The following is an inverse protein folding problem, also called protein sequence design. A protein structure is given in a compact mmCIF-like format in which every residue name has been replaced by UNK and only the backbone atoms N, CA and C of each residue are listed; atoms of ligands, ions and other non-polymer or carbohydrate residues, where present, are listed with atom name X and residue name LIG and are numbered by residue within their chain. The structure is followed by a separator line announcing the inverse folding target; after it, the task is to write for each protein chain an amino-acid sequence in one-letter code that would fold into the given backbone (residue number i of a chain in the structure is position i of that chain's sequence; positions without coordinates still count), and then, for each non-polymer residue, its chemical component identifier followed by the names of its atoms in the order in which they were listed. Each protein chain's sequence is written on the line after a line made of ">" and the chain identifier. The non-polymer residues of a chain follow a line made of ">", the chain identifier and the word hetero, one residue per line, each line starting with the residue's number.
data_IF_667891025329
#
_entry.id   IF_667891025329
#
_cell.length_a   1.000
_cell.length_b   1.000
_cell.length_c   1.000
_cell.angle_alpha   90.00
_cell.angle_beta   90.00
_cell.angle_gamma   90.00
#
_symmetry.space_group_name_H-M   'P 1'
#
loop_
_entity.id
_entity.type
_entity.pdbx_description
1 polymer ?
#
# COMPACT_ATOMS: atom_id res chain seq x y z
N UNK A 1 3.73 27.21 8.89
CA UNK A 1 3.96 27.48 7.40
C UNK A 1 2.63 26.13 7.14
N UNK A 2 1.86 26.48 6.54
CA UNK A 2 0.54 25.74 5.73
C UNK A 2 1.27 25.31 4.44
N UNK A 3 0.99 24.19 3.83
CA UNK A 3 2.01 23.35 3.28
C UNK A 3 0.73 23.27 2.23
N UNK A 4 0.24 24.05 1.27
CA UNK A 4 -0.73 23.94 -0.08
C UNK A 4 0.00 22.78 -1.01
N UNK A 5 -1.05 21.64 -0.62
CA UNK A 5 -0.47 20.59 -1.23
C UNK A 5 -1.50 20.62 -2.90
N UNK A 6 -0.67 21.24 -4.03
CA UNK A 6 -1.20 21.61 -4.84
C UNK A 6 -1.81 20.69 -6.13
N UNK A 7 -1.21 19.25 -5.84
CA UNK A 7 -1.62 17.99 -6.28
C UNK A 7 -1.43 16.84 -5.68
N UNK A 8 -2.36 16.05 -5.56
CA UNK A 8 -2.29 14.65 -4.93
C UNK A 8 -2.44 13.65 -5.69
N UNK A 9 -1.59 12.83 -6.02
CA UNK A 9 -1.53 11.45 -7.27
C UNK A 9 -2.35 10.47 -6.14
N UNK A 10 -3.35 10.05 -6.81
CA UNK A 10 -4.62 8.94 -5.94
C UNK A 10 -4.49 7.97 -7.17
N UNK A 11 -4.38 6.52 -6.13
CA UNK A 11 -4.30 5.35 -6.77
C UNK A 11 -5.70 4.19 -6.41
N UNK A 12 -5.87 3.64 -7.57
CA UNK A 12 -6.81 2.98 -7.48
C UNK A 12 -7.29 2.00 -5.73
N UNK A 13 -5.90 1.50 -5.83
CA UNK A 13 -5.80 0.86 -4.12
C UNK A 13 -6.29 1.13 -3.44
N UNK A 14 -6.15 3.31 -3.33
CA UNK A 14 -6.57 3.80 -2.21
C UNK A 14 -5.62 4.88 -1.76
N UNK A 15 -3.96 4.25 -2.29
CA UNK A 15 -3.12 4.96 -2.11
C UNK A 15 -3.08 6.89 -2.30
N UNK A 16 -2.57 7.28 -1.46
CA UNK A 16 -2.48 8.65 -1.79
C UNK A 16 -0.87 9.13 -1.28
N UNK A 17 -0.21 9.70 -2.67
CA UNK A 17 0.86 10.18 -2.44
C UNK A 17 1.52 11.48 -1.77
N UNK A 18 0.28 12.32 -1.51
CA UNK A 18 0.96 13.37 -1.11
C UNK A 18 -0.34 14.11 -0.18
N UNK A 19 -1.19 13.21 0.24
CA UNK A 19 -2.75 13.86 0.85
C UNK A 19 -2.57 13.90 1.94
N UNK A 20 -1.92 12.98 2.74
CA UNK A 20 -2.61 12.40 4.04
C UNK A 20 -1.16 12.62 4.95
N UNK A 21 -0.82 12.98 6.21
CA UNK A 21 0.24 12.75 6.99
C UNK A 21 -0.08 11.17 6.59
N UNK A 22 1.20 9.94 6.55
CA UNK A 22 1.30 9.00 6.85
C UNK A 22 0.85 8.77 8.25
N UNK A 23 0.04 8.12 8.71
CA UNK A 23 -0.57 8.28 10.17
C UNK A 23 0.39 7.29 10.49
N UNK A 24 1.86 7.33 11.37
CA UNK A 24 2.78 6.43 11.14
C UNK A 24 2.22 5.46 12.47
N UNK A 25 1.15 4.40 12.26
CA UNK A 25 0.85 3.53 13.46
C UNK A 25 2.00 2.76 13.87
N UNK A 26 2.88 2.39 13.32
CA UNK A 26 4.12 1.15 13.34
C UNK A 26 5.22 2.32 13.69
N UNK A 27 6.05 2.26 14.51
CA UNK A 27 7.00 2.76 14.70
C UNK A 27 8.14 1.86 14.87
N UNK A 28 9.56 2.17 14.88
CA UNK A 28 10.60 0.90 14.86
C UNK A 28 11.38 1.85 16.52
N UNK A 29 11.49 0.51 16.91
CA UNK A 29 12.85 1.12 18.47
C UNK A 29 14.11 1.17 18.23
N UNK A 30 14.60 2.51 18.28
CA UNK A 30 15.83 2.90 18.29
C UNK A 30 17.16 2.02 18.97
N UNK A 31 16.59 1.29 20.43
CA UNK A 31 17.81 0.39 20.75
C UNK A 31 17.46 -0.86 20.08
N UNK A 32 16.37 -1.63 20.19
CA UNK A 32 16.03 -2.82 19.58
C UNK A 32 15.58 -3.09 18.50
N UNK A 33 15.70 -2.12 17.61
CA UNK A 33 15.09 -2.14 16.10
C UNK A 33 13.64 -3.11 16.29
N UNK A 34 13.29 -2.81 17.35
CA UNK A 34 12.10 -3.79 17.09
C UNK A 34 10.59 -2.52 16.64
N UNK A 35 9.73 -3.42 16.41
CA UNK A 35 8.38 -2.97 15.39
C UNK A 35 7.61 -2.97 16.41
N UNK A 36 6.83 -1.31 17.27
CA UNK A 36 5.75 -1.40 17.82
C UNK A 36 4.43 -0.34 17.46
N UNK A 37 3.49 -0.84 17.81
CA UNK A 37 2.17 -0.25 17.58
C UNK A 37 2.60 1.56 18.40
N UNK A 38 2.21 2.63 17.44
CA UNK A 38 2.53 3.80 18.71
C UNK A 38 1.51 4.00 19.44
N UNK A 39 0.11 3.79 19.32
CA UNK A 39 -0.53 3.74 20.39
C UNK A 39 -0.58 2.68 21.59
N UNK A 40 0.41 1.83 21.33
CA UNK A 40 0.40 0.81 22.21
C UNK A 40 1.68 0.92 23.40
N UNK A 41 2.36 2.50 22.76
CA UNK A 41 3.25 3.11 23.41
C UNK A 41 2.95 3.66 24.40
N UNK A 42 2.63 3.00 26.12
CA UNK A 42 2.05 3.54 26.96
C UNK A 42 3.18 4.47 27.77
N UNK A 43 3.68 5.93 28.01
CA UNK A 43 4.30 6.13 29.00
C UNK A 43 3.70 5.41 30.42
N UNK A 44 4.53 5.11 31.61
CA UNK A 44 4.28 4.47 33.06
C UNK A 44 3.54 5.63 34.16
N UNK A 45 3.87 6.87 33.76
CA UNK A 45 2.85 7.77 34.78
C UNK A 45 3.09 9.47 34.60
N UNK A 46 2.59 10.33 34.86
CA UNK A 46 2.63 11.53 34.38
C UNK A 46 3.39 11.90 32.84
N UNK A 47 2.85 13.34 32.29
CA UNK A 47 3.11 13.58 31.10
C UNK A 47 4.63 13.61 31.38
N UNK A 48 5.34 12.94 30.88
CA UNK A 48 6.38 13.01 30.81
C UNK A 48 7.23 13.34 29.46
N UNK A 49 7.32 14.65 29.50
CA UNK A 49 7.38 15.51 28.24
C UNK A 49 9.04 15.03 27.07
N UNK A 50 9.82 14.90 27.99
CA UNK A 50 11.03 14.38 27.58
C UNK A 50 10.39 12.86 27.04
N UNK A 51 9.72 12.04 27.18
CA UNK A 51 9.94 10.46 26.72
C UNK A 51 8.55 11.08 25.15
N UNK A 52 7.91 12.23 25.32
CA UNK A 52 7.04 12.26 24.53
C UNK A 52 8.04 13.05 23.12
N UNK A 53 9.14 13.66 23.47
CA UNK A 53 10.35 14.09 22.38
C UNK A 53 11.39 12.92 22.31
N UNK A 54 11.29 11.79 22.72
CA UNK A 54 11.86 10.47 22.85
C UNK A 54 10.82 9.51 21.46
N UNK A 55 9.70 9.80 22.19
CA UNK A 55 8.69 9.00 21.24
C UNK A 55 8.70 9.95 19.02
N UNK A 56 9.25 11.42 19.01
CA UNK A 56 9.53 11.88 18.23
C UNK A 56 10.66 11.32 17.66
N UNK A 57 11.61 11.13 18.41
CA UNK A 57 12.89 10.28 17.77
C UNK A 57 12.84 8.77 17.42
N UNK A 58 11.30 8.30 17.79
CA UNK A 58 11.11 6.78 17.01
C UNK A 58 11.65 6.80 15.51
N UNK A 59 12.43 6.24 15.10
CA UNK A 59 12.41 5.63 13.46
C UNK A 59 11.36 4.90 13.52
N UNK A 60 11.34 5.13 12.09
CA UNK A 60 9.94 5.46 10.98
C UNK A 60 10.75 3.99 9.78
N UNK A 61 9.74 3.48 9.38
CA UNK A 61 10.35 2.46 8.03
C UNK A 61 10.94 2.91 7.07
N UNK A 62 10.81 3.98 6.92
CA UNK A 62 11.93 5.19 6.05
C UNK A 62 13.22 4.78 6.63
N UNK A 63 13.31 5.33 7.93
CA UNK A 63 14.62 5.40 9.11
C UNK A 63 15.18 3.74 9.07
N UNK A 64 15.00 2.55 8.83
CA UNK A 64 15.32 1.97 8.26
C UNK A 64 17.19 1.66 7.75
N UNK A 65 17.89 0.54 7.94
CA UNK A 65 19.06 1.00 7.13
C UNK A 65 19.13 0.51 5.84
N UNK A 66 18.08 -0.28 5.66
CA UNK A 66 17.76 -0.85 3.90
C UNK A 66 17.25 -0.01 3.14
N UNK A 67 16.56 1.25 4.12
CA UNK A 67 16.20 2.33 2.59
C UNK A 67 17.03 2.55 1.46
N UNK A 68 18.38 2.62 1.75
CA UNK A 68 19.27 2.63 0.56
C UNK A 68 19.51 1.48 -0.26
N UNK A 69 18.97 0.30 0.20
CA UNK A 69 19.35 -0.73 -0.48
C UNK A 69 19.25 -0.86 -1.97
N UNK A 70 19.56 -1.51 -3.07
CA UNK A 70 18.95 -2.39 -3.84
C UNK A 70 17.77 -2.88 -4.08
N UNK A 71 17.49 -3.33 -3.24
CA UNK A 71 16.04 -4.21 -2.61
C UNK A 71 15.42 -4.03 -2.00
N UNK A 72 15.08 -2.47 -1.27
CA UNK A 72 14.52 -2.03 -0.76
C UNK A 72 12.94 -2.52 -0.82
N UNK A 73 12.48 -2.39 -1.83
CA UNK A 73 11.44 -2.73 -2.37
C UNK A 73 10.59 -4.14 -1.79
N UNK A 74 11.74 -4.99 -2.26
CA UNK A 74 11.53 -6.53 -1.81
C UNK A 74 11.78 -6.30 -0.51
N UNK A 75 12.44 -6.10 0.66
CA UNK A 75 12.40 -6.04 1.53
C UNK A 75 11.38 -5.04 2.45
N UNK A 76 11.06 -4.34 2.15
CA UNK A 76 9.73 -3.47 2.29
C UNK A 76 8.15 -4.68 2.46
N UNK A 77 7.91 -5.57 1.36
CA UNK A 77 7.14 -6.58 1.15
C UNK A 77 7.12 -7.52 2.24
N UNK A 78 8.72 -7.92 2.69
CA UNK A 78 9.08 -8.76 3.50
C UNK A 78 8.97 -8.53 4.61
N UNK A 79 9.20 -7.08 4.86
CA UNK A 79 9.16 -6.69 6.38
C UNK A 79 7.20 -6.55 6.99
N UNK A 80 6.34 -6.12 6.18
CA UNK A 80 4.93 -6.31 6.44
C UNK A 80 4.37 -8.29 6.59
N UNK A 81 5.19 -8.96 5.49
CA UNK A 81 4.98 -10.16 5.59
C UNK A 81 4.83 -10.84 7.02
N UNK A 82 6.54 -10.41 7.54
CA UNK A 82 6.79 -11.15 8.95
C UNK A 82 5.80 -10.63 9.79
N UNK A 83 5.87 -9.28 9.83
CA UNK A 83 4.90 -8.78 10.72
C UNK A 83 3.22 -9.43 11.23
N UNK A 84 2.74 -9.92 10.01
CA UNK A 84 1.35 -10.51 9.62
C UNK A 84 1.73 -12.04 9.99
N UNK A 85 2.87 -12.90 10.26
CA UNK A 85 3.11 -13.95 10.28
C UNK A 85 3.32 -14.23 11.94
N UNK A 86 3.89 -13.16 12.37
CA UNK A 86 4.13 -13.14 13.92
C UNK A 86 3.05 -12.52 14.65
N UNK A 87 1.83 -12.49 14.50
CA UNK A 87 0.73 -12.05 14.76
C UNK A 87 0.92 -10.54 15.63
N UNK A 88 1.52 -9.79 14.85
CA UNK A 88 2.09 -8.17 15.50
C UNK A 88 0.40 -7.32 15.60
N UNK A 89 -0.57 -7.99 14.91
CA UNK A 89 -2.08 -7.61 14.72
C UNK A 89 -2.70 -7.78 15.66
N UNK A 90 -3.16 -7.30 17.18
CA UNK A 90 -4.04 -7.97 18.17
C UNK A 90 -5.36 -7.64 18.14
N UNK A 91 -5.51 -7.17 16.72
CA UNK A 91 -7.16 -7.13 16.11
C UNK A 91 -7.52 -6.72 14.85
N UNK A 92 -8.64 -6.78 14.33
CA UNK A 92 -9.00 -6.60 13.43
C UNK A 92 -8.47 -5.37 12.12
N UNK A 93 -8.73 -4.19 12.73
CA UNK A 93 -8.35 -2.85 12.50
C UNK A 93 -6.86 -2.48 12.33
N UNK A 94 -5.93 -3.48 13.01
CA UNK A 94 -4.30 -3.50 12.94
C UNK A 94 -3.70 -4.78 12.28
N UNK A 95 -4.40 -5.56 11.86
CA UNK A 95 -4.37 -6.83 10.85
C UNK A 95 -5.10 -5.78 9.08
N UNK A 96 -5.81 -5.19 9.19
CA UNK A 96 -6.46 -4.61 7.89
C UNK A 96 -5.50 -3.48 7.64
N UNK A 97 -4.78 -2.69 8.34
CA UNK A 97 -4.02 -2.19 8.11
C UNK A 97 -2.35 -2.59 7.40
N UNK A 98 -2.07 -3.99 8.18
CA UNK A 98 -0.92 -4.51 7.93
C UNK A 98 -0.97 -4.69 6.35
N UNK A 99 -2.56 -5.59 6.29
CA UNK A 99 -2.99 -6.18 4.78
C UNK A 99 -2.64 -5.02 3.66
N UNK A 100 -3.58 -3.79 4.06
CA UNK A 100 -3.32 -2.80 3.16
C UNK A 100 -2.25 -1.91 2.67
N UNK A 101 -1.16 -2.28 3.60
CA UNK A 101 -0.06 -1.75 3.95
C UNK A 101 1.20 -2.65 2.67
N UNK A 102 0.70 -4.33 3.30
CA UNK A 102 1.39 -5.23 2.26
C UNK A 102 0.71 -4.91 0.86
N UNK A 103 -0.40 -4.82 0.64
CA UNK A 103 -1.29 -5.02 -0.85
C UNK A 103 -0.39 -3.57 -1.56
N UNK A 104 -0.38 -2.40 -0.72
CA UNK A 104 0.51 -1.34 -1.59
C UNK A 104 1.95 -1.23 -1.52
N UNK A 105 2.79 -2.03 -0.65
CA UNK A 105 4.26 -2.68 -0.99
C UNK A 105 4.37 -3.60 -2.61
N UNK A 106 3.22 -4.43 -2.51
CA UNK A 106 3.81 -5.46 -4.14
C UNK A 106 3.06 -4.25 -4.82
N UNK A 107 2.01 -3.51 -4.91
CA UNK A 107 1.70 -2.57 -5.91
C UNK A 107 2.27 -1.88 -6.40
N UNK A 108 3.30 -0.98 -5.20
CA UNK A 108 4.54 0.00 -5.67
C UNK A 108 5.56 -1.17 -6.78
N UNK A 109 5.59 -1.89 -6.60
CA UNK A 109 6.52 -2.84 -7.73
C UNK A 109 5.94 -2.40 -9.25
N UNK A 110 4.79 -2.04 -9.52
CA UNK A 110 4.41 -1.78 -11.02
C UNK A 110 3.46 -0.48 -11.14
N UNK A 111 3.74 0.26 -10.30
CA UNK A 111 2.81 1.64 -10.14
C UNK A 111 3.59 2.62 -10.71
N UNK A 112 4.72 2.66 -10.98
CA UNK A 112 6.04 3.73 -11.31
C UNK A 112 6.05 3.47 -12.70
N UNK A 113 5.74 2.03 -13.20
CA UNK A 113 6.07 1.67 -14.23
C UNK A 113 6.12 2.61 -16.10
N UNK A 114 5.49 3.55 -15.37
CA UNK A 114 4.06 3.92 -16.53
C UNK A 114 4.88 5.74 -16.78
N UNK A 115 6.46 5.82 -16.32
CA UNK A 115 7.17 6.84 -16.34
C UNK A 115 7.81 7.18 -17.42
N UNK A 116 7.84 6.05 -18.07
CA UNK A 116 8.68 6.02 -19.97
C UNK A 116 8.75 7.20 -21.04
N UNK A 117 8.06 7.87 -20.97
CA UNK A 117 7.79 8.67 -21.50
C UNK A 117 8.40 10.19 -21.36
N UNK A 118 9.41 10.34 -20.34
CA UNK A 118 10.24 11.10 -20.34
C UNK A 118 11.56 10.60 -19.78
N UNK A 119 12.00 9.59 -21.35
CA UNK A 119 13.01 9.08 -21.43
C UNK A 119 13.86 9.72 -21.92
N UNK A 120 14.93 10.67 -21.82
CA UNK A 120 15.61 12.10 -22.44
C UNK A 120 16.84 11.57 -23.46
N UNK A 121 17.28 10.04 -23.62
CA UNK A 121 18.00 9.58 -24.91
C UNK A 121 17.73 7.33 -24.57
N UNK A 122 18.31 7.10 -25.34
CA UNK A 122 18.10 5.66 -25.74
C UNK A 122 19.20 5.11 -24.50
N UNK A 123 20.18 5.79 -23.40
CA UNK A 123 20.75 4.74 -22.73
C UNK A 123 19.41 5.28 -21.63
N UNK A 124 18.95 6.31 -21.10
CA UNK A 124 18.06 6.23 -20.15
C UNK A 124 16.72 4.92 -20.30
N UNK A 125 16.55 5.15 -21.70
CA UNK A 125 14.98 4.32 -22.37
C UNK A 125 15.88 3.11 -21.68
N UNK A 126 16.93 2.10 -21.98
CA UNK A 126 17.22 1.03 -21.78
C UNK A 126 16.99 0.64 -20.26
N UNK A 127 17.84 1.50 -19.56
CA UNK A 127 18.09 1.59 -18.24
C UNK A 127 16.13 1.37 -17.31
N UNK A 128 15.00 2.31 -18.15
CA UNK A 128 13.86 2.17 -17.45
C UNK A 128 13.57 1.42 -18.02
N UNK A 129 13.33 0.46 -19.21
CA UNK A 129 13.35 -0.70 -19.94
C UNK A 129 13.85 -2.16 -18.98
N UNK A 130 14.95 -2.07 -19.00
CA UNK A 130 15.69 -3.26 -17.72
C UNK A 130 14.86 -3.29 -16.08
N UNK A 131 14.68 -1.76 -15.64
CA UNK A 131 14.48 -1.85 -14.50
C UNK A 131 13.02 -2.17 -14.81
N UNK A 132 12.35 -1.73 -15.32
CA UNK A 132 10.56 -2.71 -15.90
C UNK A 132 10.50 -4.23 -16.16
N UNK A 133 11.60 -4.70 -16.61
CA UNK A 133 11.26 -6.32 -16.57
C UNK A 133 12.19 -6.74 -15.10
N UNK A 134 12.59 -5.95 -14.23
CA UNK A 134 13.20 -6.05 -12.99
C UNK A 134 11.76 -6.03 -11.88
N UNK A 135 11.42 -4.83 -11.74
CA UNK A 135 10.50 -4.83 -10.99
C UNK A 135 9.06 -6.24 -11.55
N UNK A 136 9.00 -6.46 -12.79
CA UNK A 136 8.08 -7.18 -13.40
C UNK A 136 8.23 -8.51 -12.92
N UNK A 137 9.67 -9.33 -13.34
CA UNK A 137 9.76 -10.45 -12.14
C UNK A 137 9.61 -10.25 -10.66
N UNK A 138 10.32 -9.53 -9.92
CA UNK A 138 9.72 -9.27 -8.86
C UNK A 138 8.04 -9.16 -7.91
N UNK A 139 7.50 -8.59 -9.18
CA UNK A 139 5.63 -8.48 -9.04
C UNK A 139 5.15 -9.55 -8.97
N UNK A 140 5.96 -10.93 -10.18
CA UNK A 140 5.25 -12.20 -10.47
C UNK A 140 5.98 -12.88 -9.34
N UNK A 141 6.96 -13.01 -8.50
CA UNK A 141 7.49 -13.54 -7.08
C UNK A 141 6.37 -13.33 -6.57
N UNK A 142 6.32 -12.01 -6.10
CA UNK A 142 4.58 -11.93 -4.89
C UNK A 142 3.41 -12.16 -5.32
N UNK A 143 3.27 -12.32 -6.39
CA UNK A 143 2.08 -12.30 -7.01
C UNK A 143 0.63 -13.42 -6.35
N UNK A 144 1.13 -14.77 -5.81
CA UNK A 144 0.47 -15.07 -5.05
C UNK A 144 0.04 -14.62 -3.42
N UNK A 145 0.89 -13.94 -2.87
CA UNK A 145 1.13 -13.36 -1.70
C UNK A 145 0.37 -12.37 -1.61
N UNK A 146 0.06 -11.71 -3.15
CA UNK A 146 -1.05 -10.74 -3.14
C UNK A 146 -2.49 -11.44 -2.95
N UNK A 147 -2.64 -12.33 -3.98
CA UNK A 147 -3.80 -12.94 -3.81
C UNK A 147 -4.34 -13.51 -2.56
N UNK A 148 -3.76 -13.64 -2.01
CA UNK A 148 -3.63 -14.70 -0.37
C UNK A 148 -3.69 -13.52 0.62
N UNK A 149 -3.36 -12.11 0.52
CA UNK A 149 -3.49 -11.00 1.40
C UNK A 149 -4.80 -10.10 0.73
N UNK A 150 -5.24 -10.31 -0.74
CA UNK A 150 -6.71 -9.76 -0.91
C UNK A 150 -7.74 -10.72 -0.42
N UNK A 151 -7.53 -12.11 0.05
CA UNK A 151 -8.58 -13.11 0.21
C UNK A 151 -8.92 -12.40 1.54
N UNK A 152 -7.79 -12.44 2.15
CA UNK A 152 -7.78 -12.19 3.99
C UNK A 152 -8.82 -10.96 4.04
N UNK A 153 -8.12 -9.79 3.02
CA UNK A 153 -8.49 -8.43 3.41
C UNK A 153 -9.82 -7.90 2.97
N UNK A 154 -10.57 -8.62 1.97
CA UNK A 154 -11.40 -8.57 1.64
C UNK A 154 -12.43 -9.44 2.68
N UNK A 155 -12.44 -10.37 3.29
CA UNK A 155 -13.26 -11.06 4.25
C UNK A 155 -13.10 -10.18 5.36
N UNK A 156 -12.45 -9.54 6.25
CA UNK A 156 -11.75 -8.91 7.01
C UNK A 156 -12.92 -7.03 6.76
N UNK A 157 -12.79 -6.51 5.42
CA UNK A 157 -13.58 -5.60 5.07
C UNK A 157 -14.96 -5.85 5.16
N UNK A 158 -15.42 -7.18 4.69
CA UNK A 158 -17.00 -7.20 4.49
C UNK A 158 -17.19 -7.53 6.18
N UNK A 159 -16.57 -7.93 6.82
CA UNK A 159 -16.44 -8.11 8.40
C UNK A 159 -17.08 -6.69 9.09
N UNK A 160 -16.57 -5.84 8.74
CA UNK A 160 -16.95 -4.55 8.91
C UNK A 160 -18.15 -3.98 8.91
N UNK A 161 -18.87 -4.48 7.93
CA UNK A 161 -20.39 -4.71 7.10
C UNK A 161 -20.48 -3.22 6.33
N UNK A 162 -19.52 -1.78 6.97
CA UNK A 162 -19.23 -0.78 6.11
C UNK A 162 -18.74 -0.43 4.40
N UNK A 163 -18.73 -1.49 3.56
CA UNK A 163 -18.41 -1.62 2.58
C UNK A 163 -18.22 -0.90 1.49
N UNK A 164 -17.36 -0.13 1.41
CA UNK A 164 -16.75 0.44 -0.17
C UNK A 164 -16.89 -0.08 -1.53
N UNK A 165 -18.21 -0.37 -2.44
CA UNK A 165 -18.39 -1.33 -3.11
C UNK A 165 -17.35 -1.04 -4.17
N UNK A 166 -16.33 0.45 -4.53
CA UNK A 166 -15.71 0.46 -5.77
C UNK A 166 -14.30 0.31 -4.76
N UNK A 167 -13.62 0.05 -3.90
CA UNK A 167 -12.81 -0.60 -3.01
C UNK A 167 -12.60 -1.87 -2.93
N UNK A 168 -13.70 -2.37 -2.84
CA UNK A 168 -14.45 -4.04 -2.94
C UNK A 168 -13.86 -4.37 -3.98
N UNK A 169 -15.16 -3.90 -5.22
CA UNK A 169 -14.54 -4.26 -6.72
C UNK A 169 -13.10 -4.37 -6.89
N UNK A 170 -12.52 -3.21 -6.82
CA UNK A 170 -10.57 -3.33 -7.12
C UNK A 170 -9.83 -4.39 -6.44
N UNK A 171 -10.65 -5.11 -5.16
CA UNK A 171 -9.66 -6.11 -4.63
C UNK A 171 -9.86 -7.08 -5.94
N UNK A 172 -11.43 -7.39 -5.64
CA UNK A 172 -11.48 -8.57 -6.31
C UNK A 172 -10.54 -8.24 -8.02
N UNK A 173 -10.82 -7.32 -8.95
CA UNK A 173 -10.03 -7.21 -9.97
C UNK A 173 -8.89 -7.50 -9.57
N UNK A 174 -8.32 -6.71 -8.72
CA UNK A 174 -6.71 -7.10 -8.70
C UNK A 174 -5.98 -8.78 -8.42
N UNK A 175 -6.93 -9.41 -7.81
CA UNK A 175 -6.89 -11.01 -7.55
C UNK A 175 -7.22 -11.30 -8.91
N UNK A 176 -7.95 -10.74 -10.19
CA UNK A 176 -8.33 -11.29 -11.32
C UNK A 176 -9.55 -12.11 -11.19
N UNK A 177 -10.18 -12.19 -10.47
CA UNK A 177 -11.95 -12.39 -10.39
C UNK A 177 -12.55 -11.09 -11.52
N UNK A 178 -12.15 -10.90 -12.45
CA UNK A 178 -13.21 -10.01 -12.92
C UNK A 178 -14.68 -9.94 -12.64
N UNK A 179 -15.13 -11.30 -13.15
CA UNK A 179 -16.34 -11.60 -12.99
C UNK A 179 -17.03 -11.05 -12.08
N UNK A 180 -16.53 -11.59 -10.61
CA UNK A 180 -16.51 -10.51 -9.20
C UNK A 180 -16.51 -9.31 -8.93
N UNK A 181 -15.41 -8.83 -9.81
CA UNK A 181 -15.28 -7.32 -9.00
C UNK A 181 -16.77 -6.62 -10.15
N UNK A 182 -17.23 -6.84 -11.25
CA UNK A 182 -17.76 -6.35 -12.16
C UNK A 182 -19.54 -6.21 -12.04
N UNK A 183 -19.79 -7.74 -11.11
CA UNK A 183 -21.07 -8.09 -10.25
C UNK A 183 -20.94 -6.83 -9.04
N UNK A 184 -20.01 -6.45 -8.23
CA UNK A 184 -20.15 -5.67 -7.57
C UNK A 184 -19.90 -4.66 -7.98
N UNK A 185 -18.96 -4.09 -8.81
CA UNK A 185 -19.04 -2.76 -9.34
C UNK A 185 -20.70 -2.38 -9.82
N UNK A 186 -21.48 -3.15 -10.27
CA UNK A 186 -22.85 -2.92 -10.64
C UNK A 186 -23.89 -2.38 -9.67
N UNK A 187 -23.51 -2.84 -8.48
CA UNK A 187 -24.01 -2.73 -7.54
C UNK A 187 -24.00 -0.91 -7.26
N UNK A 188 -22.99 -0.23 -7.26
CA UNK A 188 -22.69 0.43 -7.16
C UNK A 188 -23.66 1.90 -7.61
N UNK A 189 -24.09 2.58 -6.34
CA UNK A 189 -25.47 3.58 -7.32
C UNK A 189 -24.92 4.90 -7.84
N UNK A 190 -23.70 5.59 -7.56
CA UNK A 190 -23.33 6.55 -7.97
C UNK A 190 -22.30 6.50 -9.01
N UNK A 191 -22.56 6.18 -10.49
CA UNK A 191 -21.40 6.50 -11.24
C UNK A 191 -20.95 7.52 -11.74
N UNK A 192 -19.90 7.81 -11.29
CA UNK A 192 -18.76 8.57 -11.38
C UNK A 192 -17.65 8.59 -12.56
N UNK A 193 -16.61 9.09 -12.65
CA UNK A 193 -15.58 8.94 -13.18
C UNK A 193 -14.59 7.78 -13.08
N UNK A 194 -13.86 7.74 -11.64
CA UNK A 194 -13.86 6.69 -10.78
C UNK A 194 -14.58 5.16 -11.19
N UNK A 195 -15.62 4.90 -11.19
CA UNK A 195 -16.58 3.47 -11.63
C UNK A 195 -16.24 3.83 -12.85
N UNK A 196 -16.14 4.90 -14.01
CA UNK A 196 -16.35 4.27 -15.30
C UNK A 196 -14.47 3.96 -15.90
N UNK A 197 -13.78 4.34 -15.26
CA UNK A 197 -12.18 4.18 -15.01
C UNK A 197 -12.30 2.80 -15.08
N UNK A 198 -12.86 2.42 -13.81
CA UNK A 198 -12.74 0.72 -13.10
C UNK A 198 -13.36 0.02 -14.02
N UNK A 199 -14.59 0.29 -14.27
CA UNK A 199 -15.45 -0.53 -15.37
C UNK A 199 -14.46 -0.70 -16.86
N UNK A 200 -13.86 0.58 -17.25
CA UNK A 200 -12.99 -0.29 -18.48
C UNK A 200 -11.88 -0.76 -17.48
N UNK A 201 -10.97 -0.66 -16.90
CA UNK A 201 -10.27 -1.70 -16.15
C UNK A 201 -10.43 -3.12 -16.12
N UNK A 202 -11.75 -3.25 -15.60
CA UNK A 202 -12.23 -4.70 -15.66
C UNK A 202 -12.03 -5.21 -16.96
N UNK A 203 -12.93 -4.94 -17.94
CA UNK A 203 -13.38 -5.14 -19.07
C UNK A 203 -12.28 -5.44 -19.75
N UNK A 204 -11.32 -4.77 -19.42
CA UNK A 204 -10.09 -5.08 -20.69
C UNK A 204 -9.02 -6.09 -19.54
N UNK A 205 -9.57 -6.68 -18.51
CA UNK A 205 -8.78 -7.83 -17.91
C UNK A 205 -7.82 -7.18 -17.34
N UNK A 206 -7.83 -5.95 -16.70
CA UNK A 206 -6.66 -5.69 -16.44
C UNK A 206 -6.67 -5.34 -14.97
N UNK A 207 -5.25 -6.19 -13.88
CA UNK A 207 -5.21 -6.43 -12.91
C UNK A 207 -4.33 -5.68 -11.81
N UNK A 208 -3.92 -4.66 -12.89
CA UNK A 208 -2.48 -3.76 -11.80
C UNK A 208 -3.76 -2.66 -11.61
N UNK A 209 -2.53 -2.26 -10.72
CA UNK A 209 -3.32 -1.13 -10.05
C UNK A 209 -3.11 0.58 -10.93
N UNK A 210 -3.73 1.36 -11.01
CA UNK A 210 -3.72 2.35 -11.55
C UNK A 210 -4.38 3.63 -10.95
N UNK A 211 -3.70 5.21 -11.43
CA UNK A 211 -3.67 5.68 -11.17
C UNK A 211 -4.88 6.44 -11.44
N UNK A 212 -5.95 6.94 -10.82
CA UNK A 212 -7.15 7.96 -10.69
C UNK A 212 -6.83 9.34 -11.36
N UNK A 213 -7.50 9.99 -12.07
CA UNK A 213 -7.35 11.22 -13.09
C UNK A 213 -8.59 11.33 -12.80
#
# INVERSE_FOLDING_TARGET
>A
MSHTVHTSTTYSDGLCEDGVSKIKDISICTNCSQAFWREDAKLSKELDYEAMEELEGALDMMDLPWRLDDDRQEKKILFYKDLLENDFADNDMKEIYLRTRLWWSINDLVRHLSRWHQARNLKHLRFILKHRKENMKLFKKYEELLKENLNRLIFLYIKKGEVDLLYLADMYREKSDFNKAMEILLKVEQKGGVYNQMKHKIRRKNKRVFQLN
#
